data_IF_386938251463
#
_entry.id   IF_386938251463
#
_cell.length_a   1.000
_cell.length_b   1.000
_cell.length_c   1.000
_cell.angle_alpha   90.00
_cell.angle_beta   90.00
_cell.angle_gamma   90.00
#
_symmetry.space_group_name_H-M   'P 1'
#
loop_
_entity.id
_entity.type
_entity.pdbx_description
1 polymer ?
#
# COMPACT_ATOMS: atom_id res chain seq x y z
N UNK A 1 6.11 -15.70 11.97
CA UNK A 1 7.41 -16.41 12.35
C UNK A 1 8.07 -16.16 11.32
N UNK A 2 8.25 -17.03 10.17
CA UNK A 2 8.65 -16.98 9.10
C UNK A 2 9.38 -15.06 8.49
N UNK A 3 8.12 -14.44 8.54
CA UNK A 3 7.78 -13.45 7.63
C UNK A 3 8.90 -12.30 8.97
N UNK A 4 9.33 -12.36 9.82
CA UNK A 4 10.39 -11.53 9.91
C UNK A 4 11.70 -11.41 10.35
N UNK A 5 11.87 -12.91 10.13
CA UNK A 5 13.21 -13.46 9.72
C UNK A 5 14.14 -12.81 8.56
N UNK A 6 13.01 -13.21 7.08
CA UNK A 6 13.09 -12.93 6.13
C UNK A 6 13.68 -11.06 5.66
N UNK A 7 12.75 -10.35 6.51
CA UNK A 7 13.48 -8.81 6.91
C UNK A 7 14.39 -8.55 7.50
N UNK A 8 14.77 -9.71 8.76
CA UNK A 8 15.34 -9.27 9.66
C UNK A 8 17.01 -9.32 8.71
N UNK A 9 16.83 -10.52 7.77
CA UNK A 9 18.04 -10.69 6.68
C UNK A 9 18.14 -9.65 5.49
N UNK A 10 17.28 -9.52 5.37
CA UNK A 10 17.76 -7.99 4.39
C UNK A 10 17.99 -6.39 5.21
N UNK A 11 17.56 -6.29 6.93
CA UNK A 11 18.25 -5.56 7.53
C UNK A 11 20.20 -5.27 7.07
N UNK A 12 20.21 -6.26 7.12
CA UNK A 12 22.10 -6.74 6.95
C UNK A 12 22.28 -6.34 5.31
N UNK A 13 21.46 -6.74 4.40
CA UNK A 13 21.80 -6.49 3.23
C UNK A 13 22.11 -4.93 2.58
N UNK A 14 23.27 -4.76 1.70
CA UNK A 14 23.26 -3.44 1.24
C UNK A 14 22.64 -2.59 0.88
N UNK A 15 22.70 -1.33 0.78
CA UNK A 15 21.86 -0.48 0.23
C UNK A 15 21.71 -0.47 -1.51
N UNK A 16 20.64 -0.41 -2.29
CA UNK A 16 20.51 -0.33 -3.65
C UNK A 16 19.60 1.03 -4.08
N UNK A 17 20.77 2.03 -4.92
CA UNK A 17 20.18 2.85 -5.34
C UNK A 17 20.51 2.83 -6.56
N UNK A 18 19.27 3.34 -7.33
CA UNK A 18 18.67 3.59 -8.89
C UNK A 18 19.12 4.42 -9.67
N UNK A 19 19.85 5.48 -10.00
CA UNK A 19 19.40 6.64 -10.80
C UNK A 19 19.72 6.29 -12.36
N UNK A 20 19.78 5.56 -12.74
CA UNK A 20 19.52 5.15 -14.47
C UNK A 20 18.40 4.12 -14.71
N UNK A 21 18.80 3.35 -15.50
CA UNK A 21 17.72 2.23 -15.88
C UNK A 21 18.09 0.60 -15.18
N UNK A 22 17.86 -0.01 -14.91
CA UNK A 22 18.26 -1.25 -13.57
C UNK A 22 17.20 -2.11 -13.75
N UNK A 23 17.10 -3.37 -14.75
CA UNK A 23 16.27 -4.88 -14.76
C UNK A 23 16.73 -5.53 -14.34
N UNK A 24 15.91 -6.50 -12.67
CA UNK A 24 16.60 -7.45 -12.12
C UNK A 24 15.99 -8.49 -12.54
N UNK A 25 16.30 -9.45 -13.21
CA UNK A 25 15.85 -10.88 -13.40
C UNK A 25 15.36 -11.68 -11.90
N UNK A 26 16.22 -11.60 -11.45
CA UNK A 26 16.05 -12.65 -9.93
C UNK A 26 15.34 -11.28 -8.89
N UNK A 27 15.19 -12.01 -7.81
CA UNK A 27 14.43 -11.32 -6.56
C UNK A 27 15.53 -10.46 -6.30
N UNK A 28 14.82 -9.33 -5.44
CA UNK A 28 16.08 -7.98 -4.69
C UNK A 28 15.78 -8.52 -2.96
N UNK A 29 17.13 -8.68 -2.48
CA UNK A 29 17.02 -8.24 -0.78
C UNK A 29 17.80 -7.35 -0.64
N UNK A 30 17.67 -6.50 0.17
CA UNK A 30 18.22 -5.17 0.73
C UNK A 30 18.04 -4.26 1.63
N UNK A 31 18.75 -3.98 2.16
CA UNK A 31 17.97 -3.14 3.45
C UNK A 31 17.81 -2.13 2.87
N UNK A 32 17.43 -0.95 2.50
CA UNK A 32 16.97 -0.11 1.52
C UNK A 32 16.86 0.12 -0.04
N UNK A 33 15.73 0.54 -0.85
CA UNK A 33 16.05 0.23 -1.90
C UNK A 33 15.45 1.48 -2.39
N UNK A 34 16.15 2.74 -3.17
CA UNK A 34 16.02 4.18 -3.48
C UNK A 34 15.93 4.37 -5.01
N UNK A 35 14.90 4.46 -6.13
CA UNK A 35 14.87 4.39 -7.20
C UNK A 35 14.20 5.69 -7.46
N UNK A 36 15.39 6.69 -8.18
CA UNK A 36 15.34 7.71 -9.01
C UNK A 36 14.83 7.51 -10.12
N UNK A 37 15.68 7.13 -10.67
CA UNK A 37 15.67 6.59 -12.51
C UNK A 37 14.29 4.95 -12.48
N UNK A 38 14.41 4.20 -13.55
CA UNK A 38 13.68 3.09 -13.84
C UNK A 38 14.23 1.93 -13.08
N UNK A 39 13.36 1.12 -12.56
CA UNK A 39 13.48 -0.25 -11.56
C UNK A 39 12.81 -1.32 -12.16
N UNK A 40 12.81 -2.34 -12.64
CA UNK A 40 12.07 -3.66 -12.99
C UNK A 40 12.94 -4.63 -12.51
N UNK A 41 11.99 -5.33 -11.41
CA UNK A 41 11.91 -6.28 -10.60
C UNK A 41 11.27 -7.55 -11.64
N UNK A 42 11.70 -9.05 -11.68
CA UNK A 42 10.98 -10.14 -12.75
C UNK A 42 10.88 -10.57 -10.90
N UNK A 43 11.09 -10.98 -9.94
CA UNK A 43 11.53 -11.70 -8.98
C UNK A 43 10.14 -10.58 -8.29
N UNK A 44 10.57 -11.31 -6.78
CA UNK A 44 10.07 -10.32 -5.69
C UNK A 44 10.77 -9.78 -5.34
N UNK A 45 10.50 -8.57 -4.02
CA UNK A 45 11.29 -7.86 -3.44
C UNK A 45 10.94 -7.73 -2.24
N UNK A 46 12.26 -7.90 -1.38
CA UNK A 46 12.65 -7.95 0.15
C UNK A 46 13.06 -6.93 0.71
N UNK A 47 12.60 -5.51 1.23
CA UNK A 47 13.63 -4.83 1.61
C UNK A 47 13.21 -3.92 3.05
N UNK A 48 13.77 -3.57 3.75
CA UNK A 48 13.20 -2.68 5.13
C UNK A 48 12.58 -1.50 4.33
N UNK A 49 12.96 -0.72 3.65
CA UNK A 49 12.87 0.37 3.13
C UNK A 49 12.75 0.69 1.07
N UNK A 50 11.71 0.64 0.93
CA UNK A 50 11.05 1.35 -0.32
C UNK A 50 10.97 2.31 -0.55
N UNK A 51 11.61 3.59 -1.44
CA UNK A 51 11.83 4.54 -1.79
C UNK A 51 11.82 4.71 -3.24
N UNK A 52 10.60 5.27 -4.00
CA UNK A 52 10.37 5.41 -5.14
C UNK A 52 9.88 6.61 -5.51
N UNK A 53 11.09 7.57 -6.26
CA UNK A 53 10.69 8.90 -6.66
C UNK A 53 11.26 8.67 -8.44
N UNK A 54 11.62 7.82 -8.81
CA UNK A 54 11.11 7.87 -10.39
C UNK A 54 9.97 6.34 -10.48
N UNK A 55 10.40 5.40 -11.67
CA UNK A 55 9.45 4.31 -11.87
C UNK A 55 10.00 2.99 -11.60
N UNK A 56 9.39 2.20 -10.55
CA UNK A 56 9.17 0.93 -10.27
C UNK A 56 8.42 -0.12 -10.64
N UNK A 57 8.59 -0.97 -10.88
CA UNK A 57 7.63 -2.45 -11.06
C UNK A 57 8.25 -3.65 -11.12
N UNK A 58 8.07 -4.24 -10.16
CA UNK A 58 7.99 -5.30 -8.98
C UNK A 58 6.81 -6.22 -9.52
N UNK A 59 7.20 -7.24 -10.38
CA UNK A 59 6.58 -8.04 -10.90
C UNK A 59 5.65 -9.32 -9.86
N UNK A 60 6.22 -9.48 -8.92
CA UNK A 60 5.51 -10.78 -8.23
C UNK A 60 5.38 -9.81 -6.67
N UNK A 61 6.00 -10.21 -5.65
CA UNK A 61 5.65 -9.75 -3.82
C UNK A 61 6.69 -8.85 -3.79
N UNK A 62 6.43 -7.55 -3.50
CA UNK A 62 6.88 -6.67 -2.39
C UNK A 62 6.77 -6.49 -0.93
N UNK A 63 7.86 -7.22 -0.21
CA UNK A 63 8.38 -7.15 1.28
C UNK A 63 8.61 -6.09 1.77
N UNK A 64 7.90 -5.05 2.76
CA UNK A 64 8.59 -3.62 3.09
C UNK A 64 8.39 -3.79 4.31
N UNK A 65 9.25 -3.20 5.88
CA UNK A 65 8.67 -2.05 6.75
C UNK A 65 8.30 -1.24 6.25
N UNK A 66 8.53 -0.52 5.13
CA UNK A 66 8.22 1.15 5.13
C UNK A 66 8.49 1.52 3.42
N UNK A 67 7.04 1.94 2.52
CA UNK A 67 7.13 1.96 1.20
C UNK A 67 6.78 3.52 1.44
N UNK A 68 7.71 4.18 0.84
CA UNK A 68 7.72 5.86 0.45
C UNK A 68 7.51 5.93 -1.12
N UNK A 69 6.19 6.24 -1.68
CA UNK A 69 6.11 6.13 -3.14
C UNK A 69 6.00 7.75 -3.53
N UNK A 70 6.54 8.29 -4.45
CA UNK A 70 6.63 9.81 -4.56
C UNK A 70 6.78 9.92 -6.06
N UNK A 71 6.96 8.71 -7.18
CA UNK A 71 7.15 8.28 -8.15
C UNK A 71 6.13 7.48 -8.86
N UNK A 72 6.27 6.46 -9.74
CA UNK A 72 5.08 5.18 -9.87
C UNK A 72 5.86 3.91 -9.63
N UNK A 73 4.87 3.27 -8.93
CA UNK A 73 5.02 2.00 -7.97
C UNK A 73 4.16 1.31 -8.68
N UNK A 74 4.36 0.31 -9.24
CA UNK A 74 3.64 -1.32 -9.93
C UNK A 74 3.82 -2.40 -9.14
N UNK A 75 3.25 -2.98 -8.23
CA UNK A 75 3.18 -4.16 -8.40
C UNK A 75 1.77 -5.20 -8.26
N UNK A 76 2.40 -6.76 -7.96
CA UNK A 76 1.70 -7.41 -7.94
C UNK A 76 0.93 -7.82 -6.43
N UNK A 77 1.91 -8.03 -5.63
CA UNK A 77 1.24 -7.78 -3.87
C UNK A 77 2.43 -7.09 -3.93
N UNK A 78 1.50 -6.68 -2.56
CA UNK A 78 2.39 -5.41 -1.69
C UNK A 78 1.98 -6.09 0.03
N UNK A 79 2.92 -6.18 0.56
CA UNK A 79 3.39 -6.23 2.10
C UNK A 79 4.21 -5.38 2.73
N UNK A 80 3.24 -4.31 3.61
CA UNK A 80 4.41 -3.47 4.21
C UNK A 80 3.91 -3.18 5.42
N UNK A 81 4.42 -2.73 6.15
CA UNK A 81 4.37 -1.90 7.41
C UNK A 81 3.23 -0.68 7.47
N UNK A 82 4.21 0.04 6.91
CA UNK A 82 3.60 1.61 6.20
C UNK A 82 3.50 1.83 4.57
N UNK A 83 2.61 2.28 4.28
CA UNK A 83 2.69 2.96 3.20
C UNK A 83 2.12 4.24 2.93
N UNK A 84 3.24 4.94 2.03
CA UNK A 84 2.71 6.24 1.75
C UNK A 84 3.46 6.58 0.05
N UNK A 85 1.95 7.25 -0.16
CA UNK A 85 2.13 7.34 -1.68
C UNK A 85 1.56 8.69 -2.10
N UNK A 86 2.44 9.82 -2.41
CA UNK A 86 2.15 10.72 -2.97
C UNK A 86 2.00 10.75 -4.77
N UNK A 87 2.55 9.40 -5.34
CA UNK A 87 2.62 9.63 -6.72
C UNK A 87 1.69 8.71 -7.06
N UNK A 88 1.58 7.83 -8.01
CA UNK A 88 1.24 7.12 -8.79
C UNK A 88 1.33 5.39 -7.78
N UNK A 89 0.84 4.55 -7.38
CA UNK A 89 0.94 3.36 -6.96
C UNK A 89 -0.62 2.25 -7.80
N UNK A 90 0.11 1.14 -8.37
CA UNK A 90 -0.87 0.19 -8.48
C UNK A 90 -0.62 -0.87 -7.74
N UNK A 91 -1.57 -1.88 -7.18
CA UNK A 91 -1.71 -2.64 -6.91
C UNK A 91 -2.45 -3.77 -7.12
N UNK A 92 -1.92 -4.99 -8.39
CA UNK A 92 -3.19 -5.80 -9.17
C UNK A 92 -3.36 -6.81 -8.46
N UNK A 93 -3.14 -7.05 -6.88
CA UNK A 93 -3.82 -8.02 -6.79
C UNK A 93 -4.19 -7.65 -4.90
N UNK A 94 -3.34 -7.39 -4.00
CA UNK A 94 -3.61 -7.57 -2.88
C UNK A 94 -2.50 -6.69 -2.26
N UNK A 95 -2.46 -5.36 -1.45
CA UNK A 95 -2.16 -4.50 -0.53
C UNK A 95 -2.53 -5.16 1.09
N UNK A 96 -1.44 -5.71 1.66
CA UNK A 96 -1.66 -5.22 2.71
C UNK A 96 -0.78 -4.59 3.59
N UNK A 97 -1.47 -3.81 4.63
CA UNK A 97 -0.57 -2.70 5.27
C UNK A 97 -0.81 -2.41 7.15
N UNK A 98 0.06 -2.23 7.70
CA UNK A 98 -0.16 -1.76 9.34
C UNK A 98 -1.43 -0.66 8.87
N UNK A 99 -0.44 0.32 8.41
CA UNK A 99 -1.00 1.69 7.99
C UNK A 99 -0.29 2.26 6.23
N UNK A 100 -1.80 2.52 5.78
CA UNK A 100 -1.77 3.09 4.43
C UNK A 100 -2.35 4.50 4.00
N UNK A 101 -1.43 5.63 3.92
CA UNK A 101 -1.70 6.59 3.20
C UNK A 101 -1.12 7.13 1.88
N UNK A 102 -2.61 7.58 0.87
CA UNK A 102 -2.07 8.19 -0.14
C UNK A 102 -2.65 9.41 -0.70
N UNK A 103 -1.79 10.32 -1.30
CA UNK A 103 -2.70 11.49 -2.18
C UNK A 103 -1.79 11.86 -3.21
N UNK A 104 -2.87 11.10 -3.63
CA UNK A 104 -1.87 10.80 -5.69
C UNK A 104 -2.95 9.69 -6.22
N UNK A 105 -2.47 9.23 -7.36
CA UNK A 105 -3.23 8.27 -8.02
C UNK A 105 -3.21 6.76 -7.32
N UNK A 106 -4.12 6.16 -6.62
CA UNK A 106 -4.09 5.00 -6.26
C UNK A 106 -5.09 3.77 -7.33
N UNK A 107 -4.36 2.38 -7.95
CA UNK A 107 -5.32 1.41 -8.16
C UNK A 107 -5.11 0.24 -7.03
N UNK A 108 -6.03 -0.57 -7.01
CA UNK A 108 -5.45 -1.33 -5.44
C UNK A 108 -6.61 -2.34 -5.84
N UNK A 109 -6.64 -3.80 -6.42
CA UNK A 109 -7.74 -4.55 -6.44
C UNK A 109 -8.34 -4.90 -4.56
N UNK A 110 -7.62 -5.26 -3.88
CA UNK A 110 -7.47 -5.11 -2.26
C UNK A 110 -6.66 -4.84 -1.66
N UNK A 111 -7.43 -3.97 -0.41
CA UNK A 111 -6.52 -2.98 0.32
C UNK A 111 -6.81 -3.93 1.87
N UNK A 112 -5.93 -4.31 2.34
CA UNK A 112 -5.99 -4.67 4.11
C UNK A 112 -5.26 -3.91 4.74
N UNK A 113 -5.80 -2.99 5.63
CA UNK A 113 -4.69 -2.17 6.76
C UNK A 113 -5.35 -2.19 8.68
N UNK A 114 -4.31 -3.03 9.08
CA UNK A 114 -4.52 -3.51 10.38
C UNK A 114 -5.01 -1.95 11.24
N UNK A 115 -4.22 -1.12 10.93
CA UNK A 115 -4.13 0.46 11.66
C UNK A 115 -5.04 1.50 11.12
N UNK A 116 -4.43 2.05 9.76
CA UNK A 116 -5.45 2.97 9.19
C UNK A 116 -5.60 3.40 7.77
N UNK A 117 -6.38 3.88 7.00
CA UNK A 117 -6.14 3.90 5.30
C UNK A 117 -6.75 5.71 5.32
N UNK A 118 -5.92 6.57 4.91
CA UNK A 118 -6.10 7.86 5.04
C UNK A 118 -5.61 8.19 3.14
N UNK A 119 -6.65 8.54 2.57
CA UNK A 119 -6.74 8.40 1.30
C UNK A 119 -7.05 9.71 0.91
N UNK A 120 -5.96 10.85 0.37
CA UNK A 120 -7.10 12.34 -0.06
C UNK A 120 -6.64 12.63 -1.50
N UNK A 121 -7.86 12.78 -2.14
CA UNK A 121 -8.32 12.93 -3.44
C UNK A 121 -8.65 14.80 -3.39
N UNK A 122 -7.76 15.76 -4.14
CA UNK A 122 -7.80 16.67 -4.60
C UNK A 122 -8.17 17.69 -3.12
N UNK A 123 -8.41 18.70 -3.87
CA UNK A 123 -9.48 20.17 -2.49
C UNK A 123 -10.20 19.75 -1.24
N UNK A 124 -10.77 18.01 -1.40
CA UNK A 124 -11.59 17.84 -0.66
C UNK A 124 -11.22 16.33 -0.37
N UNK A 125 -10.07 16.19 0.74
CA UNK A 125 -9.50 14.83 1.02
C UNK A 125 -10.49 13.81 1.67
N UNK A 126 -10.61 12.64 2.11
CA UNK A 126 -11.94 12.41 2.40
C UNK A 126 -10.54 10.88 3.42
N UNK A 127 -11.01 11.44 4.72
CA UNK A 127 -9.99 10.69 6.05
C UNK A 127 -10.93 9.29 5.94
N UNK A 128 -10.30 7.98 6.13
CA UNK A 128 -11.26 7.19 6.75
C UNK A 128 -10.25 6.42 8.11
N UNK A 129 -11.16 6.16 8.64
CA UNK A 129 -10.55 5.62 10.27
C UNK A 129 -10.93 4.24 10.07
N UNK A 130 -10.46 2.91 9.88
CA UNK A 130 -11.15 1.78 9.75
C UNK A 130 -11.47 1.69 11.15
N UNK A 131 -12.93 1.17 11.82
CA UNK A 131 -13.40 0.78 12.57
C UNK A 131 -13.16 -1.00 13.11
N UNK A 132 -12.59 -1.56 13.75
CA UNK A 132 -12.79 -3.20 14.53
C UNK A 132 -13.51 -3.62 12.94
N UNK A 133 -14.93 -3.58 12.00
CA UNK A 133 -15.29 -4.26 11.53
C UNK A 133 -16.18 -3.18 10.32
N UNK A 134 -15.91 -4.24 8.99
CA UNK A 134 -17.00 -3.27 8.05
C UNK A 134 -16.88 -3.34 6.98
N UNK A 135 -17.62 -2.77 5.52
CA UNK A 135 -17.61 -2.49 4.55
C UNK A 135 -17.62 -0.94 4.24
N UNK A 136 -16.75 -0.30 3.32
CA UNK A 136 -16.39 0.63 2.63
C UNK A 136 -16.72 0.94 1.38
N UNK A 137 -17.34 1.79 1.09
CA UNK A 137 -17.83 1.88 -0.46
C UNK A 137 -17.42 3.35 -0.90
N UNK A 138 -16.35 3.57 -1.64
CA UNK A 138 -16.08 4.80 -2.01
C UNK A 138 -16.68 5.11 -3.55
N UNK A 139 -17.70 6.04 -3.41
CA UNK A 139 -17.98 6.76 -4.55
C UNK A 139 -17.28 8.03 -5.06
N UNK A 140 -17.87 8.17 -6.79
CA UNK A 140 -17.19 9.34 -7.06
C UNK A 140 -18.84 10.15 -7.82
N UNK A 141 -18.60 11.55 -7.51
CA UNK A 141 -19.75 12.27 -8.06
C UNK A 141 -19.04 13.02 -9.32
N UNK A 142 -19.45 12.98 -10.10
CA UNK A 142 -19.07 13.42 -11.20
C UNK A 142 -20.31 14.32 -11.94
N UNK A 143 -20.67 15.38 -11.88
CA UNK A 143 -21.58 16.65 -12.84
C UNK A 143 -23.16 15.97 -12.84
N UNK A 144 -23.45 14.93 -12.66
CA UNK A 144 -24.71 14.57 -12.09
C UNK A 144 -24.85 13.21 -11.92
N UNK A 145 -24.06 11.83 -11.59
CA UNK A 145 -23.94 11.25 -11.63
C UNK A 145 -22.75 10.76 -10.33
N UNK A 146 -23.25 9.21 -9.89
CA UNK A 146 -22.61 8.45 -8.52
C UNK A 146 -21.75 7.36 -9.26
N UNK A 147 -20.56 7.20 -9.41
CA UNK A 147 -20.20 6.41 -9.84
C UNK A 147 -19.46 5.21 -8.54
N UNK A 148 -19.49 3.74 -8.59
CA UNK A 148 -19.07 3.27 -7.34
C UNK A 148 -17.71 3.63 -7.77
N UNK A 149 -16.37 4.09 -7.71
CA UNK A 149 -15.15 3.60 -7.90
C UNK A 149 -14.34 3.03 -7.42
N UNK A 150 -14.78 2.01 -6.26
CA UNK A 150 -14.49 1.03 -5.85
C UNK A 150 -15.32 0.18 -4.18
N UNK A 151 -15.29 -0.84 -4.52
CA UNK A 151 -15.82 -1.60 -3.35
C UNK A 151 -14.62 -1.85 -2.55
N UNK A 152 -14.76 -1.62 -1.22
CA UNK A 152 -13.67 -2.26 -0.11
C UNK A 152 -14.18 -2.99 0.78
N UNK A 153 -14.07 -4.40 1.07
CA UNK A 153 -14.82 -5.34 2.06
C UNK A 153 -13.39 -5.93 2.77
N UNK A 154 -13.72 -5.19 4.15
CA UNK A 154 -12.69 -5.57 5.27
C UNK A 154 -13.19 -6.21 5.63
N UNK A 155 -12.87 -7.74 6.67
CA UNK A 155 -12.56 -8.57 7.52
C UNK A 155 -11.64 -9.35 8.44
N UNK A 156 -11.87 -8.49 9.69
CA UNK A 156 -10.79 -8.89 10.97
C UNK A 156 -11.36 -10.36 11.41
N UNK A 157 -10.75 -11.24 11.17
CA UNK A 157 -10.69 -12.65 12.04
C UNK A 157 -10.05 -12.27 12.94
N UNK A 158 -10.56 -12.17 13.79
CA UNK A 158 -9.88 -11.86 15.06
C UNK A 158 -10.63 -12.75 16.52
N UNK A 159 -10.06 -13.99 17.22
CA UNK A 159 -10.52 -14.13 18.55
C UNK A 159 -10.81 -13.02 19.35
N UNK A 160 -11.84 -12.61 19.80
CA UNK A 160 -12.10 -11.83 21.07
C UNK A 160 -11.82 -11.57 21.89
N UNK A 161 -11.46 -10.47 22.57
CA UNK A 161 -11.57 -10.02 24.15
C UNK A 161 -12.79 -9.26 24.20
N UNK A 162 -13.17 -9.15 25.34
CA UNK A 162 -14.96 -8.42 25.16
C UNK A 162 -14.73 -7.08 26.15
N UNK A 163 -14.39 -5.58 25.63
CA UNK A 163 -14.39 -4.60 26.53
C UNK A 163 -14.80 -3.54 25.84
N UNK A 164 -14.61 -3.26 24.42
CA UNK A 164 -15.11 -1.62 24.20
C UNK A 164 -15.96 -1.24 23.16
N UNK A 165 -17.05 -0.60 23.74
CA UNK A 165 -17.97 0.04 22.97
C UNK A 165 -17.84 1.44 22.24
N UNK A 166 -18.03 1.27 20.70
CA UNK A 166 -17.44 2.72 20.33
C UNK A 166 -18.79 2.75 19.12
N UNK A 167 -19.95 4.07 19.46
CA UNK A 167 -20.40 4.20 18.67
C UNK A 167 -20.33 5.21 17.41
N UNK A 168 -21.36 4.72 16.53
CA UNK A 168 -21.54 5.20 15.59
C UNK A 168 -20.89 6.60 14.71
N UNK A 169 -20.61 6.96 13.49
CA UNK A 169 -21.48 7.23 12.25
C UNK A 169 -20.91 7.34 10.90
N UNK A 170 -21.24 7.10 9.60
CA UNK A 170 -21.63 8.36 8.88
C UNK A 170 -22.87 8.03 7.74
N UNK A 171 -23.90 8.27 8.14
CA UNK A 171 -24.94 8.12 6.81
C UNK A 171 -24.49 9.47 5.93
N UNK A 172 -24.83 9.50 4.58
CA UNK A 172 -25.01 10.19 3.80
C UNK A 172 -26.37 9.48 3.10
N UNK A 173 -27.69 9.72 3.50
CA UNK A 173 -28.65 9.52 2.17
C UNK A 173 -28.88 11.07 1.28
N UNK A 174 -29.71 10.78 0.53
CA UNK A 174 -29.63 11.32 -0.69
C UNK A 174 -29.60 12.33 -2.06
#
# INVERSE_FOLDING_TARGET
MQHDQDILDALNGTPLKVKGSLTKREGVRRNSVEVVGYLRVLGSMITSKLKVLGDCSIRNHCQAMQVENLGSLRVHCLQAGRVTSLGYLSVSQKAAAKSFQAEGAVRIESLMAAESIDIRFGAGGYRYTVPDRGEARLWRRDHNRTRLIQEVRYSKSLQTDPGSNVENAVLLEE
#
